data_IF_710646333029
#
_entry.id   IF_710646333029
#
_cell.length_a   1.000
_cell.length_b   1.000
_cell.length_c   1.000
_cell.angle_alpha   90.00
_cell.angle_beta   90.00
_cell.angle_gamma   90.00
#
_symmetry.space_group_name_H-M   'P 1'
#
loop_
_entity.id
_entity.type
_entity.pdbx_description
1 polymer ?
#
# COMPACT_ATOMS: atom_id res chain seq x y z
N UNK A 1 53.22 -5.01 -13.60
CA UNK A 1 52.02 -3.96 -13.70
C UNK A 1 50.91 -3.98 -13.17
N UNK A 2 50.72 -6.20 -13.35
CA UNK A 2 48.92 -6.48 -13.06
C UNK A 2 49.15 -6.86 -11.56
N UNK A 3 50.05 -6.08 -10.31
CA UNK A 3 49.55 -6.29 -9.13
C UNK A 3 48.64 -4.84 -8.89
N UNK A 4 48.99 -3.81 -9.41
CA UNK A 4 48.17 -2.85 -8.97
C UNK A 4 46.93 -2.67 -9.56
N UNK A 5 46.17 -3.26 -10.62
CA UNK A 5 45.08 -3.67 -11.02
C UNK A 5 44.61 -4.64 -9.85
N UNK A 6 44.55 -5.05 -9.27
CA UNK A 6 44.20 -5.70 -7.88
C UNK A 6 43.47 -5.36 -6.92
N UNK A 7 43.67 -4.22 -6.32
CA UNK A 7 43.26 -2.73 -5.52
C UNK A 7 41.96 -2.22 -6.06
N UNK A 8 42.33 -1.81 -7.94
CA UNK A 8 41.29 -1.48 -8.09
C UNK A 8 40.15 -2.23 -8.43
N UNK A 9 40.07 -3.73 -8.46
CA UNK A 9 38.77 -4.66 -8.92
C UNK A 9 38.15 -4.74 -7.83
N UNK A 10 38.74 -4.85 -6.47
CA UNK A 10 38.18 -5.17 -5.46
C UNK A 10 37.42 -4.14 -5.07
N UNK A 11 38.06 -2.55 -5.49
CA UNK A 11 37.31 -1.44 -4.76
C UNK A 11 35.86 -1.72 -5.57
N UNK A 12 36.14 -2.05 -7.00
CA UNK A 12 35.24 -2.22 -8.18
C UNK A 12 33.62 -2.80 -7.72
N UNK A 13 34.44 -3.80 -7.13
CA UNK A 13 33.74 -5.32 -6.82
C UNK A 13 32.72 -4.68 -5.19
N UNK A 14 33.37 -3.94 -4.32
CA UNK A 14 32.54 -3.20 -3.13
C UNK A 14 31.97 -1.97 -3.38
N UNK A 15 32.16 -1.85 -4.18
CA UNK A 15 31.12 -0.61 -4.99
C UNK A 15 29.90 -0.96 -5.81
N UNK A 16 29.73 -2.31 -6.36
CA UNK A 16 28.49 -2.58 -6.64
C UNK A 16 27.57 -3.70 -6.07
N UNK A 17 28.36 -4.12 -4.84
CA UNK A 17 27.24 -4.73 -3.49
C UNK A 17 26.67 -3.50 -2.58
N UNK A 18 26.44 -2.35 -2.61
CA UNK A 18 25.36 -1.30 -2.22
C UNK A 18 23.95 -1.43 -2.57
N UNK A 19 23.00 -2.59 -2.22
CA UNK A 19 21.74 -2.32 -2.63
C UNK A 19 21.57 -2.16 -3.59
N UNK A 20 21.71 -3.60 -4.57
CA UNK A 20 20.31 -3.42 -6.09
C UNK A 20 19.47 -3.37 -5.84
N UNK A 21 18.37 -3.93 -4.35
CA UNK A 21 17.50 -2.99 -4.19
C UNK A 21 16.76 -1.79 -4.08
N UNK A 22 18.18 -1.12 -3.62
CA UNK A 22 17.87 0.36 -3.51
C UNK A 22 17.85 1.09 -5.11
N UNK A 23 18.22 0.02 -5.99
CA UNK A 23 18.68 1.02 -7.29
C UNK A 23 17.08 0.71 -7.71
N UNK A 24 16.41 -0.43 -7.76
CA UNK A 24 15.28 -1.18 -8.39
C UNK A 24 13.93 -0.74 -8.29
N UNK A 25 14.22 -0.45 -6.64
CA UNK A 25 12.79 0.11 -6.42
C UNK A 25 11.91 -0.74 -5.62
N UNK A 26 11.26 -0.77 -4.68
CA UNK A 26 9.88 -1.93 -4.24
C UNK A 26 9.22 -2.11 -5.45
N UNK A 27 9.11 -3.38 -5.63
CA UNK A 27 7.98 -4.32 -6.20
C UNK A 27 6.91 -3.49 -6.66
N UNK A 28 7.12 -3.04 -8.06
CA UNK A 28 5.50 -2.43 -8.59
C UNK A 28 4.16 -2.78 -7.46
N UNK A 29 4.17 -3.88 -7.49
CA UNK A 29 2.77 -4.18 -7.04
C UNK A 29 2.76 -4.15 -5.06
N UNK A 30 3.85 -3.61 -4.75
CA UNK A 30 3.99 -3.60 -3.61
C UNK A 30 3.50 -2.06 -2.99
N UNK A 31 4.61 -1.25 -3.91
CA UNK A 31 4.63 -0.03 -4.09
C UNK A 31 2.75 0.31 -4.46
N UNK A 32 2.22 -0.27 -5.84
CA UNK A 32 0.83 0.12 -5.81
C UNK A 32 0.23 -0.24 -4.09
N UNK A 33 0.04 -1.45 -3.48
CA UNK A 33 -0.63 -1.62 -2.29
C UNK A 33 -0.32 -1.02 -0.79
N UNK A 34 0.96 -0.02 -0.91
CA UNK A 34 1.25 0.99 0.10
C UNK A 34 0.40 2.29 -0.56
N UNK A 35 0.71 2.42 -1.85
CA UNK A 35 -0.10 3.17 -3.02
C UNK A 35 -2.18 3.17 -2.40
N UNK A 36 -2.90 2.21 -2.12
CA UNK A 36 -3.46 2.05 -2.25
C UNK A 36 -4.31 2.19 -0.95
N UNK A 37 -2.92 1.49 0.03
CA UNK A 37 -3.41 1.57 1.60
C UNK A 37 -3.82 3.26 2.13
N UNK A 38 -2.96 4.23 1.74
CA UNK A 38 -3.12 5.64 1.60
C UNK A 38 -3.78 5.62 1.19
N UNK A 39 -4.37 5.92 -0.04
CA UNK A 39 -6.07 6.07 -0.68
C UNK A 39 -6.90 5.46 0.36
N UNK A 40 -7.08 4.63 0.88
CA UNK A 40 -8.19 4.21 1.69
C UNK A 40 -8.03 5.11 3.28
N UNK A 41 -6.92 5.25 3.41
CA UNK A 41 -6.86 5.94 5.33
C UNK A 41 -6.91 7.61 4.81
N UNK A 42 -6.72 8.05 3.83
CA UNK A 42 -7.51 8.97 3.80
C UNK A 42 -8.96 9.31 3.14
N UNK A 43 -9.56 8.58 2.42
CA UNK A 43 -10.96 8.17 2.47
C UNK A 43 -11.01 7.97 3.40
N UNK A 44 -10.88 7.52 4.44
CA UNK A 44 -11.44 6.87 5.79
C UNK A 44 -11.63 7.73 6.90
N UNK A 45 -10.80 8.98 6.82
CA UNK A 45 -10.99 9.76 7.84
C UNK A 45 -11.69 11.06 6.73
N UNK A 46 -11.51 11.39 5.38
CA UNK A 46 -12.23 12.28 5.19
C UNK A 46 -14.16 11.74 5.17
N UNK A 47 -14.34 10.68 5.90
CA UNK A 47 -15.54 10.07 5.69
C UNK A 47 -15.94 10.03 7.46
N UNK A 48 -15.31 10.96 8.07
CA UNK A 48 -15.27 10.35 9.29
C UNK A 48 -14.96 9.38 10.84
N UNK A 49 -14.45 8.37 9.74
CA UNK A 49 -14.50 7.63 10.54
C UNK A 49 -13.10 7.24 11.38
N UNK A 50 -13.29 6.18 12.66
CA UNK A 50 -11.86 6.31 13.49
C UNK A 50 -10.66 5.66 12.41
N UNK A 51 -9.72 5.05 13.24
CA UNK A 51 -8.84 4.51 12.25
C UNK A 51 -8.77 2.72 12.55
N UNK A 52 -9.69 2.13 14.03
CA UNK A 52 -9.96 1.14 14.19
C UNK A 52 -10.99 0.28 13.18
N UNK A 53 -12.11 1.05 13.15
CA UNK A 53 -12.86 0.78 11.75
C UNK A 53 -12.11 0.77 10.52
N UNK A 54 -11.17 1.63 10.30
CA UNK A 54 -10.74 1.51 9.29
C UNK A 54 -9.82 0.27 8.71
N UNK A 55 -9.44 -0.49 9.77
CA UNK A 55 -8.35 -1.62 9.91
C UNK A 55 -9.62 -2.62 9.38
N UNK A 56 -10.55 -3.18 9.93
CA UNK A 56 -11.65 -3.98 10.02
C UNK A 56 -12.05 -3.66 8.57
N UNK A 57 -12.86 -2.43 8.10
CA UNK A 57 -13.11 -2.72 6.96
C UNK A 57 -12.05 -2.92 5.54
N UNK A 58 -10.73 -2.96 5.90
CA UNK A 58 -9.64 -2.80 5.10
C UNK A 58 -8.49 -3.85 5.27
N UNK A 59 -8.80 -5.49 6.13
CA UNK A 59 -7.75 -6.01 6.60
C UNK A 59 -6.32 -6.81 5.53
N UNK A 60 -6.69 -6.56 3.89
CA UNK A 60 -6.28 -6.83 2.94
C UNK A 60 -5.11 -5.49 3.02
N UNK A 61 -5.43 -4.39 3.50
CA UNK A 61 -4.43 -3.11 3.08
C UNK A 61 -3.33 -3.33 4.13
N UNK A 62 -2.22 -2.62 3.60
CA UNK A 62 -1.13 -2.50 4.89
C UNK A 62 -1.68 -1.54 5.71
N UNK A 63 -2.05 -2.25 7.12
CA UNK A 63 -2.42 -1.10 8.40
C UNK A 63 -1.38 0.51 8.73
N UNK A 64 0.00 -0.12 8.16
CA UNK A 64 0.77 1.26 8.33
C UNK A 64 0.52 2.15 7.22
N UNK A 65 0.30 1.93 6.30
CA UNK A 65 -0.27 2.70 4.93
C UNK A 65 -1.57 3.29 5.17
N UNK A 66 -2.12 2.94 5.59
CA UNK A 66 -3.74 3.30 6.07
C UNK A 66 -3.92 4.08 7.18
N UNK A 67 -2.62 4.21 8.28
CA UNK A 67 -2.85 4.88 9.41
C UNK A 67 -1.69 6.33 8.46
N UNK A 68 -1.12 6.11 7.94
CA UNK A 68 0.19 7.07 7.19
C UNK A 68 -0.81 8.22 6.61
N UNK A 69 -1.67 7.48 5.54
CA UNK A 69 -3.17 8.52 4.85
C UNK A 69 -3.89 9.31 5.92
N UNK A 70 -4.53 8.07 6.60
CA UNK A 70 -5.15 8.69 7.52
C UNK A 70 -4.97 9.97 8.00
N UNK A 71 -3.47 10.08 8.89
CA UNK A 71 -3.11 11.26 9.39
C UNK A 71 -2.87 12.48 8.42
N UNK A 72 -2.00 11.75 7.51
CA UNK A 72 -2.49 12.94 6.37
C UNK A 72 -3.61 14.13 5.79
N UNK A 73 -4.25 12.77 5.69
CA UNK A 73 -5.98 13.62 5.64
C UNK A 73 -6.64 14.09 7.08
N UNK A 74 -6.01 13.92 7.68
CA UNK A 74 -6.74 14.70 9.08
C UNK A 74 -6.03 15.93 9.01
N UNK A 75 -4.28 16.04 8.91
CA UNK A 75 -3.75 17.10 8.73
C UNK A 75 -4.07 17.84 7.76
N UNK A 76 -4.72 17.67 6.30
CA UNK A 76 -5.19 18.19 5.34
C UNK A 76 -6.46 19.14 6.21
N UNK A 77 -7.01 18.12 6.13
CA UNK A 77 -8.84 18.87 7.02
C UNK A 77 -8.56 20.26 7.91
N UNK A 78 -7.62 19.18 8.75
CA UNK A 78 -7.18 20.71 10.15
C UNK A 78 -7.18 22.32 9.58
N UNK A 79 -5.62 21.56 8.87
CA UNK A 79 -5.16 23.15 7.80
C UNK A 79 -6.07 23.58 7.26
N UNK A 80 -7.08 22.87 6.03
CA UNK A 80 -7.70 23.67 5.29
C UNK A 80 -8.88 24.05 5.24
N UNK A 81 -9.51 23.85 6.68
CA UNK A 81 -10.87 23.61 7.31
C UNK A 81 -11.76 22.95 6.67
N UNK A 82 -11.58 21.61 6.07
CA UNK A 82 -12.56 20.27 5.32
C UNK A 82 -13.63 20.18 6.07
N UNK A 83 -14.53 20.22 6.02
CA UNK A 83 -15.40 19.61 6.78
C UNK A 83 -15.50 17.76 5.75
N UNK A 84 -15.34 16.52 7.37
CA UNK A 84 -15.59 15.74 6.74
C UNK A 84 -16.98 15.27 6.05
N UNK A 85 -17.30 14.30 5.67
CA UNK A 85 -18.75 13.55 5.22
C UNK A 85 -19.00 12.01 5.67
N UNK A 86 -19.86 12.08 6.76
CA UNK A 86 -20.35 10.96 7.20
C UNK A 86 -20.63 9.60 6.53
N UNK A 87 -19.69 8.65 6.54
CA UNK A 87 -19.97 7.28 5.95
C UNK A 87 -21.15 6.93 5.95
N UNK A 88 -22.33 6.65 4.96
CA UNK A 88 -23.72 6.02 4.87
C UNK A 88 -23.48 4.36 4.73
N UNK A 89 -22.20 4.02 4.57
CA UNK A 89 -21.69 2.14 4.70
C UNK A 89 -21.56 2.16 6.57
N UNK A 90 -22.36 0.77 7.05
CA UNK A 90 -22.27 0.45 8.20
C UNK A 90 -20.86 -0.25 8.41
N UNK A 91 -20.12 0.01 9.72
CA UNK A 91 -18.50 -0.38 10.07
C UNK A 91 -18.61 -2.11 9.81
N UNK A 92 -19.77 -2.83 9.74
CA UNK A 92 -20.19 -4.12 10.43
C UNK A 92 -20.05 -4.76 8.51
N UNK A 93 -20.12 -3.85 7.47
CA UNK A 93 -19.69 -4.76 5.89
C UNK A 93 -18.62 -5.25 5.37
N UNK A 94 -17.98 -6.56 6.28
CA UNK A 94 -17.16 -6.94 5.88
C UNK A 94 -17.15 -8.40 5.81
N UNK A 95 -18.50 -8.43 5.73
CA UNK A 95 -18.81 -10.11 5.44
C UNK A 95 -19.72 -9.74 4.16
N UNK A 96 -19.43 -8.66 3.26
CA UNK A 96 -20.77 -8.87 2.29
C UNK A 96 -19.88 -9.20 0.96
N UNK A 97 -18.27 -8.23 1.05
CA UNK A 97 -17.09 -8.54 -0.10
C UNK A 97 -16.17 -9.15 -0.65
N UNK A 98 -16.57 -10.49 0.39
CA UNK A 98 -15.99 -11.82 0.12
C UNK A 98 -16.81 -12.59 -0.58
N UNK A 99 -17.97 -12.28 -1.57
CA UNK A 99 -18.57 -12.93 -2.29
C UNK A 99 -18.62 -12.70 -3.82
N UNK A 100 -17.63 -12.36 -4.74
CA UNK A 100 -17.69 -12.13 -5.81
C UNK A 100 -16.59 -12.21 -6.69
N UNK A 101 -15.79 -13.41 -6.55
CA UNK A 101 -14.69 -13.10 -7.42
C UNK A 101 -14.02 -14.83 -7.80
N UNK A 102 -14.82 -16.32 -7.67
CA UNK A 102 -14.76 -17.33 -7.39
C UNK A 102 -15.54 -18.46 -8.59
N UNK A 103 -16.40 -18.10 -9.06
CA UNK A 103 -17.31 -18.52 -10.10
C UNK A 103 -17.39 -18.27 -11.77
N UNK A 104 -16.42 -17.61 -12.01
CA UNK A 104 -16.10 -17.52 -13.30
C UNK A 104 -14.97 -18.19 -14.72
N UNK A 105 -14.61 -19.26 -13.65
CA UNK A 105 -13.41 -20.79 -13.80
C UNK A 105 -14.39 -21.50 -14.61
N UNK A 106 -15.58 -21.76 -14.55
CA UNK A 106 -16.04 -23.82 -14.83
C UNK A 106 -17.30 -23.34 -16.04
N UNK A 107 -17.51 -22.81 -16.91
CA UNK A 107 -18.26 -23.02 -18.06
C UNK A 107 -17.52 -22.99 -19.50
N UNK A 108 -15.81 -24.12 -19.84
CA UNK A 108 -15.58 -24.45 -20.92
C UNK A 108 -14.82 -25.74 -20.60
N UNK A 109 -15.82 -26.67 -20.87
CA UNK A 109 -15.78 -27.90 -20.71
C UNK A 109 -17.02 -28.45 -20.96
N UNK A 110 -17.52 -28.52 -21.95
CA UNK A 110 -18.60 -29.16 -23.17
C UNK A 110 -19.17 -28.94 -23.97
N UNK A 111 -18.33 -29.40 -25.08
CA UNK A 111 -19.19 -29.98 -26.29
C UNK A 111 -17.70 -30.94 -27.34
#
# INVERSE_FOLDING_TARGET
MILRLIPVLAITLLITGCDVASVLGPDPRTAQREADGRAIGGACRHAMRGIEDCYKLNERAPKTAIFEGWKDMDRYMRENKIDGIASTIPANSSEVMLTDNSQDNKAEAKH
#
